data_IF_827826827278
#
_entry.id   IF_827826827278
#
_cell.length_a   1.000
_cell.length_b   1.000
_cell.length_c   1.000
_cell.angle_alpha   90.00
_cell.angle_beta   90.00
_cell.angle_gamma   90.00
#
_symmetry.space_group_name_H-M   'P 1'
#
loop_
_entity.id
_entity.type
_entity.pdbx_description
1 polymer ?
#
# COMPACT_ATOMS: atom_id res chain seq x y z
N UNK A 1 -12.67 40.81 64.89
CA UNK A 1 -11.24 40.29 63.91
C UNK A 1 -11.02 39.27 63.54
N UNK A 2 -11.26 37.98 64.42
CA UNK A 2 -10.80 36.58 64.51
C UNK A 2 -11.89 35.93 63.20
N UNK A 3 -12.99 36.17 63.36
CA UNK A 3 -13.72 35.21 61.90
C UNK A 3 -13.28 35.23 60.51
N UNK A 4 -12.67 36.58 59.97
CA UNK A 4 -11.92 37.00 58.57
C UNK A 4 -10.81 36.16 58.63
N UNK A 5 -10.52 35.57 59.33
CA UNK A 5 -9.09 34.27 58.99
C UNK A 5 -9.41 32.90 59.09
N UNK A 6 -10.70 32.99 59.58
CA UNK A 6 -11.19 31.40 59.52
C UNK A 6 -11.86 31.48 57.90
N UNK A 7 -12.71 32.76 57.50
CA UNK A 7 -13.13 32.35 56.87
C UNK A 7 -12.05 32.63 55.23
N UNK A 8 -11.06 32.99 55.25
CA UNK A 8 -10.17 33.58 54.56
C UNK A 8 -9.23 32.05 54.13
N UNK A 9 -9.24 31.35 55.32
CA UNK A 9 -8.67 29.98 55.18
C UNK A 9 -9.39 29.18 54.48
N UNK A 10 -10.63 28.99 55.20
CA UNK A 10 -11.81 28.02 54.15
C UNK A 10 -12.00 28.16 53.06
N UNK A 11 -11.55 29.74 52.34
CA UNK A 11 -11.68 29.98 50.98
C UNK A 11 -10.51 29.30 50.57
N UNK A 12 -9.32 29.36 50.57
CA UNK A 12 -8.16 29.37 50.15
C UNK A 12 -7.82 27.62 50.56
N UNK A 13 -8.44 26.64 51.10
CA UNK A 13 -8.94 25.58 50.89
C UNK A 13 -9.57 24.91 49.86
N UNK A 14 -10.73 25.99 49.90
CA UNK A 14 -11.81 25.57 48.57
C UNK A 14 -11.00 26.08 47.13
N UNK A 15 -10.61 27.02 47.11
CA UNK A 15 -9.03 27.24 45.93
C UNK A 15 -7.83 26.27 45.96
N UNK A 16 -7.44 25.82 47.05
CA UNK A 16 -6.65 25.09 46.69
C UNK A 16 -7.00 23.43 46.11
N UNK A 17 -8.54 23.42 46.40
CA UNK A 17 -9.08 21.68 46.10
C UNK A 17 -9.46 22.05 45.02
N UNK A 18 -9.97 22.76 44.31
CA UNK A 18 -10.30 23.19 43.10
C UNK A 18 -9.00 22.70 41.96
N UNK A 19 -8.20 23.80 42.32
CA UNK A 19 -6.74 23.66 41.48
C UNK A 19 -6.47 22.00 41.57
N UNK A 20 -6.24 21.59 42.80
CA UNK A 20 -5.57 20.11 42.81
C UNK A 20 -6.38 19.36 42.01
N UNK A 21 -8.02 19.27 41.91
CA UNK A 21 -8.86 18.56 41.20
C UNK A 21 -8.61 18.70 39.56
N UNK A 22 -8.27 20.04 39.22
CA UNK A 22 -8.14 20.57 37.80
C UNK A 22 -6.35 19.76 37.21
N UNK A 23 -5.45 19.73 38.27
CA UNK A 23 -3.98 19.07 37.70
C UNK A 23 -4.40 18.02 37.54
N UNK A 24 -5.34 17.22 39.00
CA UNK A 24 -5.75 15.30 38.92
C UNK A 24 -6.16 15.23 37.12
N UNK A 25 -7.51 15.78 37.20
CA UNK A 25 -7.88 15.98 35.62
C UNK A 25 -6.98 15.70 34.16
N UNK A 26 -6.07 17.03 34.47
CA UNK A 26 -5.15 17.29 33.33
C UNK A 26 -4.21 15.98 33.55
N UNK A 27 -3.95 15.93 34.29
CA UNK A 27 -2.86 14.24 34.34
C UNK A 27 -3.69 13.27 34.18
N UNK A 28 -4.83 13.11 34.68
CA UNK A 28 -5.56 11.74 34.25
C UNK A 28 -5.80 11.71 32.30
N UNK A 29 -5.88 13.07 31.60
CA UNK A 29 -6.58 13.07 30.67
C UNK A 29 -5.34 12.87 29.69
N UNK A 30 -3.89 13.12 29.84
CA UNK A 30 -2.52 12.79 29.36
C UNK A 30 -2.12 11.46 29.82
N UNK A 31 -2.84 10.68 30.50
CA UNK A 31 -2.11 9.35 30.94
C UNK A 31 -3.12 8.57 30.63
N UNK A 32 -4.96 8.42 30.27
CA UNK A 32 -5.63 7.31 30.22
C UNK A 32 -5.68 8.02 28.50
N UNK A 33 -5.62 8.59 27.52
CA UNK A 33 -5.69 8.70 26.25
C UNK A 33 -5.80 9.96 25.88
N UNK A 34 -5.97 11.22 26.32
CA UNK A 34 -5.87 12.35 25.16
C UNK A 34 -4.40 12.54 24.65
N UNK A 35 -3.62 12.36 24.98
CA UNK A 35 -2.54 12.66 24.02
C UNK A 35 -2.49 11.64 22.52
N UNK A 36 -3.03 10.53 23.03
CA UNK A 36 -3.71 10.05 22.13
C UNK A 36 -4.59 9.87 20.83
N UNK A 37 -5.30 10.55 21.26
CA UNK A 37 -6.19 11.23 20.06
C UNK A 37 -5.15 12.62 18.84
N UNK A 38 -4.24 13.16 19.99
CA UNK A 38 -3.75 14.67 19.11
C UNK A 38 -2.20 13.67 18.30
N UNK A 39 -1.89 12.69 18.70
CA UNK A 39 -0.70 12.02 18.56
C UNK A 39 -1.17 10.97 17.44
N UNK A 40 -2.39 10.13 17.14
CA UNK A 40 -2.60 9.27 16.47
C UNK A 40 -2.89 9.29 14.77
N UNK A 41 -2.62 11.14 14.40
CA UNK A 41 -2.43 11.57 12.95
C UNK A 41 -1.06 10.87 12.30
N UNK A 42 -0.45 11.50 13.79
CA UNK A 42 1.16 11.45 13.20
C UNK A 42 1.80 10.02 13.61
N UNK A 43 1.04 9.20 14.72
CA UNK A 43 1.71 7.85 14.20
C UNK A 43 1.01 6.95 13.45
N UNK A 44 0.15 7.17 12.86
CA UNK A 44 -0.73 6.73 12.07
C UNK A 44 0.15 7.03 10.51
N UNK A 45 0.34 8.14 10.34
CA UNK A 45 1.47 8.55 9.02
C UNK A 45 2.56 8.23 9.30
N UNK A 46 3.53 8.15 10.44
CA UNK A 46 4.53 7.63 10.59
C UNK A 46 4.85 5.73 10.27
N UNK A 47 4.41 4.98 11.10
CA UNK A 47 3.73 3.66 10.72
C UNK A 47 2.97 3.60 9.14
N UNK A 48 2.40 4.21 8.68
CA UNK A 48 2.34 3.97 7.42
C UNK A 48 3.27 4.20 6.11
N UNK A 49 4.60 5.52 6.66
CA UNK A 49 5.39 5.69 6.12
C UNK A 49 6.76 4.55 6.34
N UNK A 50 7.19 4.00 7.72
CA UNK A 50 7.57 3.24 8.06
C UNK A 50 7.45 1.82 7.25
N UNK A 51 5.97 1.56 7.31
CA UNK A 51 5.61 0.43 6.38
C UNK A 51 5.58 0.36 4.80
N UNK A 52 5.89 1.61 4.03
CA UNK A 52 5.34 1.73 2.86
C UNK A 52 6.95 2.65 2.01
N UNK A 53 7.78 3.24 2.85
CA UNK A 53 8.88 3.72 2.18
C UNK A 53 9.82 3.36 3.20
N UNK A 54 10.18 3.01 4.26
CA UNK A 54 11.20 3.17 5.47
C UNK A 54 11.94 1.37 5.78
N UNK A 55 10.71 0.90 5.18
CA UNK A 55 10.51 -0.75 5.45
C UNK A 55 11.51 -1.28 4.41
N UNK A 56 12.61 -2.25 4.93
CA UNK A 56 13.29 -3.33 3.59
C UNK A 56 12.49 -3.67 3.16
N UNK A 57 11.73 -4.46 3.54
CA UNK A 57 10.90 -5.70 3.37
C UNK A 57 9.47 -4.91 2.52
N UNK A 58 8.82 -3.82 2.52
CA UNK A 58 8.07 -3.18 1.40
C UNK A 58 9.22 -3.21 0.02
N UNK A 59 10.49 -2.33 0.37
CA UNK A 59 11.49 -2.74 -0.90
C UNK A 59 11.34 -3.66 -1.86
N UNK A 60 12.09 -5.01 -0.98
CA UNK A 60 11.59 -6.24 -1.58
C UNK A 60 9.96 -6.44 -2.25
N UNK A 61 9.45 -6.35 -1.67
CA UNK A 61 8.11 -7.22 -1.73
C UNK A 61 7.66 -6.60 -3.41
N UNK A 62 7.94 -5.29 -3.10
CA UNK A 62 7.24 -4.11 -4.27
C UNK A 62 8.29 -4.24 -5.60
N UNK A 63 9.32 -4.79 -5.22
CA UNK A 63 10.35 -5.55 -6.55
C UNK A 63 10.25 -6.90 -7.04
N UNK A 64 9.97 -7.42 -6.23
CA UNK A 64 9.40 -8.61 -6.32
C UNK A 64 8.43 -8.73 -7.49
N UNK A 65 7.10 -8.22 -6.69
CA UNK A 65 5.95 -7.94 -7.15
C UNK A 65 5.98 -7.12 -8.41
N UNK A 66 6.48 -6.33 -9.18
CA UNK A 66 6.71 -5.74 -11.00
C UNK A 66 7.87 -7.02 -11.45
N UNK A 67 8.83 -8.01 -10.44
CA UNK A 67 9.05 -8.76 -11.26
C UNK A 67 8.02 -9.77 -11.70
N UNK A 68 7.17 -10.43 -10.57
CA UNK A 68 6.00 -10.93 -11.06
C UNK A 68 5.33 -10.66 -12.31
N UNK A 69 4.32 -9.74 -12.22
CA UNK A 69 3.58 -8.95 -13.03
C UNK A 69 4.29 -9.42 -14.54
N UNK A 70 5.82 -8.37 -14.55
CA UNK A 70 6.14 -8.74 -15.68
C UNK A 70 6.49 -9.99 -16.45
N UNK A 71 6.70 -10.92 -15.73
CA UNK A 71 7.07 -12.60 -15.93
C UNK A 71 5.81 -13.14 -16.31
N UNK A 72 4.96 -12.87 -15.72
CA UNK A 72 3.22 -13.27 -16.02
C UNK A 72 3.07 -12.91 -17.02
N UNK A 73 3.34 -11.78 -17.72
CA UNK A 73 2.88 -11.08 -19.37
C UNK A 73 3.49 -11.82 -20.21
N UNK A 74 5.17 -11.73 -20.24
CA UNK A 74 5.65 -13.09 -20.81
C UNK A 74 5.39 -14.07 -21.00
N UNK A 75 5.35 -14.62 -19.66
CA UNK A 75 4.89 -16.37 -19.53
C UNK A 75 3.44 -16.62 -20.59
N UNK A 76 2.81 -15.89 -20.78
CA UNK A 76 1.43 -15.83 -21.29
C UNK A 76 1.99 -15.47 -22.28
N UNK A 77 2.57 -14.63 -23.28
CA UNK A 77 3.26 -14.63 -24.51
C UNK A 77 3.97 -15.61 -24.97
N UNK A 78 4.79 -16.27 -24.43
CA UNK A 78 5.26 -18.09 -25.04
C UNK A 78 4.54 -18.59 -24.67
N UNK A 79 3.20 -18.69 -23.91
CA UNK A 79 2.03 -19.88 -23.90
C UNK A 79 1.21 -19.40 -25.59
N UNK A 80 1.42 -18.51 -25.74
CA UNK A 80 0.31 -17.88 -26.79
C UNK A 80 0.97 -18.25 -28.38
N UNK A 81 2.43 -18.21 -27.99
CA UNK A 81 3.21 -18.23 -29.41
C UNK A 81 3.10 -20.00 -29.53
N UNK A 82 3.72 -21.03 -28.65
CA UNK A 82 3.37 -22.34 -28.61
C UNK A 82 1.89 -22.89 -28.58
N UNK A 83 1.09 -22.44 -29.00
CA UNK A 83 -0.45 -22.60 -28.78
C UNK A 83 -0.29 -21.94 -30.73
N UNK A 84 0.13 -20.96 -30.99
CA UNK A 84 -0.03 -20.88 -32.24
C UNK A 84 0.56 -21.16 -33.32
N UNK A 85 1.72 -21.90 -32.73
CA UNK A 85 2.36 -23.07 -33.34
C UNK A 85 1.48 -24.79 -33.64
N UNK A 86 1.15 -24.94 -32.92
CA UNK A 86 0.31 -25.71 -32.50
C UNK A 86 -1.12 -26.05 -33.10
N UNK A 87 -1.22 -24.92 -33.73
CA UNK A 87 -2.84 -24.00 -34.28
C UNK A 87 -2.20 -24.64 -35.78
N UNK A 88 -0.78 -24.41 -36.42
CA UNK A 88 -0.72 -24.87 -37.70
C UNK A 88 -0.73 -25.79 -38.26
N UNK A 89 -0.78 -26.92 -37.21
CA UNK A 89 -1.22 -28.52 -37.79
C UNK A 89 -1.89 -29.35 -36.68
N UNK A 90 -3.19 -28.23 -36.39
CA UNK A 90 -4.07 -28.92 -35.35
C UNK A 90 -5.14 -29.40 -36.39
N UNK A 91 -6.06 -30.31 -35.77
CA UNK A 91 -7.56 -30.35 -36.59
C UNK A 91 -8.31 -29.41 -36.41
N UNK A 92 -9.76 -29.20 -36.78
CA UNK A 92 -10.13 -28.35 -36.84
C UNK A 92 -10.83 -28.06 -35.47
N UNK A 93 -11.41 -28.98 -34.57
CA UNK A 93 -12.13 -29.26 -33.08
C UNK A 93 -10.86 -28.70 -32.36
N UNK A 94 -9.69 -29.21 -32.66
CA UNK A 94 -8.52 -28.70 -31.64
C UNK A 94 -8.17 -26.97 -32.20
N UNK A 95 -8.27 -26.69 -33.17
CA UNK A 95 -8.22 -25.50 -33.53
C UNK A 95 -8.98 -24.51 -32.43
N UNK A 96 -10.15 -24.74 -32.22
CA UNK A 96 -11.16 -23.98 -32.16
C UNK A 96 -10.67 -23.92 -30.36
N UNK A 97 -10.21 -25.00 -29.66
CA UNK A 97 -10.13 -24.88 -27.99
C UNK A 97 -8.91 -24.25 -28.15
N UNK A 98 -7.66 -24.23 -29.12
CA UNK A 98 -6.62 -23.01 -28.99
C UNK A 98 -7.03 -21.60 -28.99
N UNK A 99 -8.01 -21.63 -29.81
CA UNK A 99 -8.21 -19.83 -30.51
C UNK A 99 -8.76 -19.04 -28.80
N UNK A 100 -9.42 -20.50 -28.28
CA UNK A 100 -9.91 -20.35 -26.75
C UNK A 100 -9.29 -19.92 -25.89
N UNK A 101 -8.10 -21.08 -26.11
CA UNK A 101 -6.79 -20.59 -24.78
C UNK A 101 -6.12 -19.51 -25.00
N UNK A 102 -5.88 -19.17 -26.14
CA UNK A 102 -4.92 -17.62 -26.94
C UNK A 102 -5.67 -16.83 -26.35
N UNK A 103 -7.45 -16.44 -26.91
CA UNK A 103 -8.33 -15.45 -26.42
C UNK A 103 -7.90 -15.35 -24.05
N UNK A 104 -7.87 -16.73 -23.53
CA UNK A 104 -7.78 -16.47 -22.40
C UNK A 104 -6.25 -15.93 -22.08
N UNK A 105 -5.39 -16.50 -22.56
CA UNK A 105 -4.22 -15.87 -22.68
C UNK A 105 -3.89 -14.47 -22.54
N UNK A 106 -4.45 -14.10 -23.83
CA UNK A 106 -4.29 -12.90 -23.98
C UNK A 106 -4.67 -11.81 -23.09
N UNK A 107 -5.89 -12.23 -22.73
CA UNK A 107 -6.56 -11.32 -21.35
C UNK A 107 -5.65 -11.33 -20.25
N UNK A 108 -5.30 -12.46 -19.84
CA UNK A 108 -4.23 -12.76 -18.79
C UNK A 108 -3.19 -11.58 -18.88
N UNK A 109 -2.46 -11.22 -20.34
CA UNK A 109 -1.50 -10.53 -20.54
C UNK A 109 -1.80 -9.30 -20.23
N UNK A 110 -2.82 -8.84 -20.76
CA UNK A 110 -4.06 -7.52 -20.90
C UNK A 110 -4.04 -7.00 -19.04
N UNK A 111 -4.14 -8.07 -18.37
CA UNK A 111 -4.72 -7.98 -16.88
C UNK A 111 -3.26 -7.53 -16.52
N UNK A 112 -2.26 -8.40 -16.19
CA UNK A 112 -0.87 -8.16 -15.84
C UNK A 112 -0.45 -6.81 -16.32
N UNK A 113 -0.46 -6.56 -17.50
CA UNK A 113 -0.05 -5.34 -17.91
C UNK A 113 -0.48 -3.86 -17.27
N UNK A 114 -1.95 -3.93 -16.84
CA UNK A 114 -2.42 -3.53 -16.27
C UNK A 114 -2.66 -3.23 -15.35
N UNK A 115 -2.20 -4.19 -14.10
CA UNK A 115 -2.05 -4.29 -12.96
C UNK A 115 -0.05 -3.40 -12.91
N UNK A 116 0.39 -4.33 -13.53
CA UNK A 116 1.79 -3.49 -13.39
C UNK A 116 1.76 -2.20 -13.78
N UNK A 117 0.75 -1.51 -14.88
CA UNK A 117 0.87 0.01 -15.07
C UNK A 117 -0.35 0.80 -13.97
N UNK A 118 -0.98 0.05 -13.11
CA UNK A 118 -1.53 0.88 -12.35
C UNK A 118 -0.60 0.73 -11.29
N UNK A 119 0.05 -0.03 -10.59
CA UNK A 119 1.12 0.10 -9.17
C UNK A 119 2.25 0.76 -9.60
N UNK A 120 2.53 1.00 -10.73
CA UNK A 120 4.18 1.61 -11.30
C UNK A 120 3.08 3.45 -10.95
N UNK A 121 1.75 3.48 -11.58
CA UNK A 121 1.33 4.72 -10.93
C UNK A 121 1.34 5.23 -9.63
N UNK A 122 1.83 4.39 -8.73
CA UNK A 122 1.64 4.51 -7.47
C UNK A 122 2.75 5.62 -6.93
N UNK A 123 2.80 6.71 -6.56
CA UNK A 123 3.72 7.99 -6.19
C UNK A 123 4.62 6.89 -5.23
N UNK A 124 4.35 6.15 -4.17
CA UNK A 124 4.82 5.54 -3.12
C UNK A 124 5.47 4.71 -3.23
N UNK A 125 5.49 4.03 -4.44
CA UNK A 125 6.14 2.61 -5.26
C UNK A 125 6.95 3.11 -6.53
N UNK A 126 6.82 4.22 -6.52
CA UNK A 126 7.93 5.17 -7.71
C UNK A 126 9.50 4.67 -7.29
N UNK A 127 9.49 5.00 -6.60
CA UNK A 127 10.93 5.02 -5.97
C UNK A 127 11.77 3.18 -6.03
N UNK A 128 10.87 2.22 -5.98
CA UNK A 128 10.92 0.34 -6.13
C UNK A 128 10.66 0.05 -7.12
N UNK A 129 10.90 0.70 -8.45
CA UNK A 129 10.68 -0.03 -9.56
C UNK A 129 12.36 0.10 -10.09
N UNK A 130 12.50 -1.43 -10.18
CA UNK A 130 14.01 -1.74 -10.59
C UNK A 130 14.48 -0.57 -11.50
N UNK A 131 15.77 -0.06 -11.99
CA UNK A 131 16.00 0.78 -12.71
C UNK A 131 16.18 0.32 -14.54
N UNK A 132 16.07 -1.10 -14.16
CA UNK A 132 16.08 -1.40 -15.12
C UNK A 132 14.68 -2.02 -16.10
N UNK A 133 13.78 -1.64 -14.74
CA UNK A 133 12.38 -1.90 -15.26
C UNK A 133 11.06 -0.91 -15.99
N UNK A 134 10.86 -0.77 -16.96
CA UNK A 134 9.94 0.56 -17.74
C UNK A 134 9.36 0.84 -17.23
N UNK A 135 8.82 2.09 -16.96
CA UNK A 135 8.17 2.91 -16.50
C UNK A 135 6.57 2.59 -16.56
N UNK A 136 6.43 2.34 -17.91
CA UNK A 136 4.53 1.74 -18.35
C UNK A 136 5.22 0.12 -19.51
N UNK A 137 4.45 0.08 -19.04
CA UNK A 137 4.48 -1.77 -20.01
C UNK A 137 3.20 -1.19 -20.99
N UNK A 138 3.41 -1.64 -22.21
CA UNK A 138 2.13 -1.20 -23.75
C UNK A 138 1.41 -2.54 -23.65
N UNK A 139 0.47 -2.47 -23.35
CA UNK A 139 -1.06 -2.87 -23.50
C UNK A 139 -1.23 -3.59 -25.39
N UNK A 140 -0.79 -2.63 -25.72
CA UNK A 140 -0.60 -2.81 -27.64
C UNK A 140 0.80 -3.01 -28.18
N UNK A 141 1.30 -3.43 -27.46
CA UNK A 141 2.41 -4.11 -28.00
C UNK A 141 2.67 -5.64 -28.23
N UNK A 142 3.03 -5.97 -29.21
CA UNK A 142 2.69 -7.48 -29.53
C UNK A 142 3.74 -8.61 -28.59
N UNK A 143 5.00 -8.11 -27.99
CA UNK A 143 6.11 -8.50 -26.71
C UNK A 143 6.07 -7.29 -25.45
N UNK A 144 5.99 -7.99 -24.55
CA UNK A 144 6.37 -7.43 -23.18
C UNK A 144 7.55 -7.43 -22.90
N UNK A 145 8.60 -6.48 -22.52
CA UNK A 145 9.75 -5.96 -22.54
C UNK A 145 9.85 -5.61 -20.79
N UNK A 146 10.48 -6.07 -20.01
CA UNK A 146 10.78 -6.70 -18.67
C UNK A 146 12.47 -6.21 -18.29
N UNK A 147 12.83 -5.59 -19.27
CA UNK A 147 14.62 -5.29 -18.94
C UNK A 147 14.62 -4.11 -20.25
N UNK A 148 15.21 -2.76 -19.89
CA UNK A 148 15.86 -1.74 -20.68
C UNK A 148 17.36 -2.18 -21.26
#
# INVERSE_FOLDING_TARGET
>A
MWEAREGARLGAWAVAGVVGLAVVYVIGAFAFGGAGWITAPFRGEADKRNNTVGSGEFRQTTYEEFFDLCEAAQNAEGTIQVLKEERKAASETRTAQIDQSITALKATRIESVNDYNSKAAQEHRAPFRDKDLPYRLNVEAERTTCTN
#
